data_IF_996099966330
#
_entry.id   IF_996099966330
#
_cell.length_a   1.000
_cell.length_b   1.000
_cell.length_c   1.000
_cell.angle_alpha   90.00
_cell.angle_beta   90.00
_cell.angle_gamma   90.00
#
_symmetry.space_group_name_H-M   'P 1'
#
loop_
_entity.id
_entity.type
_entity.pdbx_description
1 polymer ?
#
# COMPACT_ATOMS: atom_id res chain seq x y z
N UNK A 1 -10.84 67.97 -2.79
CA UNK A 1 -10.26 66.61 -3.74
C UNK A 1 -9.12 65.83 -3.07
N UNK A 2 -10.06 64.52 -2.38
CA UNK A 2 -9.05 63.57 -2.08
C UNK A 2 -9.98 62.02 -3.02
N UNK A 3 -8.30 61.01 -3.56
CA UNK A 3 -8.78 59.86 -4.41
C UNK A 3 -9.21 58.90 -3.38
N UNK A 4 -9.89 58.03 -3.65
CA UNK A 4 -10.67 56.56 -2.92
C UNK A 4 -9.11 55.47 -3.35
N UNK A 5 -9.00 54.84 -2.07
CA UNK A 5 -7.99 53.73 -2.22
C UNK A 5 -8.61 52.53 -3.32
N UNK A 6 -7.38 52.50 -4.60
CA UNK A 6 -7.74 51.22 -5.71
C UNK A 6 -7.52 50.13 -4.50
N UNK A 7 -8.69 49.20 -4.29
CA UNK A 7 -8.88 47.67 -3.70
C UNK A 7 -8.07 47.19 -5.13
N UNK A 8 -7.18 46.62 -5.67
CA UNK A 8 -6.51 45.84 -6.03
C UNK A 8 -7.04 44.37 -6.10
N UNK A 9 -7.70 44.33 -7.43
CA UNK A 9 -7.90 42.96 -7.60
C UNK A 9 -6.72 41.59 -8.14
N UNK A 10 -6.34 41.60 -7.29
CA UNK A 10 -5.01 40.17 -7.33
C UNK A 10 -4.94 39.14 -6.06
N UNK A 11 -5.63 39.19 -5.41
CA UNK A 11 -5.88 38.23 -4.21
C UNK A 11 -6.59 36.45 -4.70
N UNK A 12 -7.38 36.61 -5.52
CA UNK A 12 -8.84 36.07 -5.75
C UNK A 12 -8.28 35.00 -6.62
N UNK A 13 -6.99 34.26 -6.23
CA UNK A 13 -6.70 32.97 -7.11
C UNK A 13 -4.93 32.34 -6.55
N UNK A 14 -4.99 32.08 -4.58
CA UNK A 14 -3.88 31.59 -4.43
C UNK A 14 -4.98 30.64 -3.16
N UNK A 15 -4.67 29.89 -3.21
CA UNK A 15 -4.74 28.05 -2.20
C UNK A 15 -6.56 27.93 -1.73
N UNK A 16 -6.89 27.47 -3.57
CA UNK A 16 -7.98 26.16 -3.09
C UNK A 16 -6.83 25.20 -3.72
N UNK A 17 -5.64 24.81 -2.56
CA UNK A 17 -5.23 23.25 -2.24
C UNK A 17 -6.23 22.52 -1.51
N UNK A 18 -7.65 22.19 -1.96
CA UNK A 18 -8.03 20.86 -1.16
C UNK A 18 -7.28 20.41 -0.27
N UNK A 19 -7.48 20.00 1.30
CA UNK A 19 -6.58 19.06 1.29
C UNK A 19 -7.29 17.44 0.97
N UNK A 20 -6.66 16.87 0.06
CA UNK A 20 -7.02 16.40 -0.70
C UNK A 20 -7.40 14.67 0.42
N UNK A 21 -8.08 14.84 1.15
CA UNK A 21 -8.67 13.84 1.68
C UNK A 21 -8.71 12.58 1.20
N UNK A 22 -7.38 11.62 1.81
CA UNK A 22 -6.41 10.35 1.65
C UNK A 22 -8.44 9.30 1.48
N UNK A 23 -8.15 8.96 -0.10
CA UNK A 23 -8.77 8.22 -0.47
C UNK A 23 -8.77 6.76 0.12
N UNK A 24 -9.64 6.63 0.62
CA UNK A 24 -8.98 4.80 0.93
C UNK A 24 -9.79 4.25 -0.18
N UNK A 25 -9.39 3.07 -0.97
CA UNK A 25 -10.26 2.37 -1.72
C UNK A 25 -11.09 0.89 -0.69
N UNK A 26 -12.51 1.20 -1.52
CA UNK A 26 -13.66 -0.03 -0.93
C UNK A 26 -12.96 -0.90 -0.54
N UNK A 27 -13.31 -1.80 0.38
CA UNK A 27 -12.95 -3.42 0.56
C UNK A 27 -13.28 -4.45 -0.43
N UNK A 28 -12.04 -5.46 -0.68
CA UNK A 28 -12.71 -6.33 -1.62
C UNK A 28 -12.64 -7.63 -1.41
N UNK A 29 -13.08 -8.58 -1.55
CA UNK A 29 -13.20 -9.98 -1.85
C UNK A 29 -11.88 -10.11 -1.50
N UNK A 30 -11.07 -10.91 -0.41
CA UNK A 30 -9.72 -11.43 -0.28
C UNK A 30 -10.19 -13.01 -1.20
N UNK A 31 -8.75 -13.63 -1.62
CA UNK A 31 -8.49 -15.04 -1.64
C UNK A 31 -8.43 -15.48 -0.27
N UNK A 32 -8.82 -16.58 -0.08
CA UNK A 32 -8.31 -17.32 1.40
C UNK A 32 -7.26 -17.93 1.34
N UNK A 33 -6.32 -17.57 2.12
CA UNK A 33 -4.80 -18.14 2.44
C UNK A 33 -5.41 -19.58 3.82
N UNK A 34 -5.27 -20.55 3.19
CA UNK A 34 -5.10 -21.89 4.39
C UNK A 34 -3.98 -21.56 5.23
N UNK A 35 -3.72 -22.15 5.77
CA UNK A 35 -2.75 -22.42 7.25
C UNK A 35 -1.45 -22.90 6.46
N UNK A 36 -1.59 -24.14 5.52
CA UNK A 36 -0.77 -24.93 4.94
C UNK A 36 -0.02 -24.09 3.87
N UNK A 37 -0.85 -23.23 2.85
CA UNK A 37 -0.22 -22.03 2.10
C UNK A 37 0.60 -20.48 2.99
N UNK A 38 0.08 -20.62 3.78
CA UNK A 38 0.70 -19.68 5.05
C UNK A 38 2.18 -20.03 5.55
N UNK A 39 2.00 -21.14 5.64
CA UNK A 39 3.15 -22.01 5.70
C UNK A 39 4.16 -21.50 4.97
N UNK A 40 4.00 -22.18 3.85
CA UNK A 40 4.95 -22.22 2.70
C UNK A 40 4.97 -20.97 2.18
N UNK A 41 4.40 -19.89 2.31
CA UNK A 41 4.96 -18.64 1.99
C UNK A 41 6.15 -18.48 3.05
N UNK A 42 6.05 -18.36 4.42
CA UNK A 42 6.75 -18.30 5.18
C UNK A 42 8.23 -19.18 5.08
N UNK A 43 7.95 -19.96 4.69
CA UNK A 43 9.48 -21.04 4.14
C UNK A 43 10.23 -20.31 2.99
N UNK A 44 8.97 -19.69 1.99
CA UNK A 44 9.48 -18.68 0.74
C UNK A 44 10.10 -17.48 1.07
N UNK A 45 9.91 -16.98 2.42
CA UNK A 45 10.38 -15.57 2.86
C UNK A 45 12.07 -15.70 3.55
N UNK A 46 12.21 -16.95 3.53
CA UNK A 46 13.54 -16.90 4.67
C UNK A 46 14.49 -16.25 3.51
N UNK A 47 15.60 -15.85 3.66
CA UNK A 47 16.68 -15.40 3.05
C UNK A 47 17.71 -16.61 3.10
N UNK A 48 18.85 -16.38 2.03
CA UNK A 48 19.97 -16.94 1.56
C UNK A 48 20.73 -17.02 2.96
N UNK A 49 20.38 -15.95 3.93
CA UNK A 49 21.10 -15.98 5.30
C UNK A 49 20.31 -17.19 6.71
N UNK A 50 19.23 -17.50 5.71
CA UNK A 50 18.66 -18.92 6.71
C UNK A 50 17.81 -17.62 7.36
N UNK A 51 17.26 -16.19 6.97
CA UNK A 51 16.62 -15.41 8.44
C UNK A 51 15.03 -14.95 7.47
N UNK A 52 14.01 -15.62 8.50
CA UNK A 52 12.73 -15.08 7.46
C UNK A 52 12.70 -13.44 7.55
N UNK A 53 12.63 -12.74 6.63
CA UNK A 53 12.30 -11.64 6.28
C UNK A 53 10.42 -10.98 6.24
N UNK A 54 9.88 -10.14 6.68
CA UNK A 54 8.67 -9.85 7.06
C UNK A 54 8.13 -9.44 5.68
N UNK A 55 9.11 -8.20 5.37
CA UNK A 55 8.75 -7.30 4.03
C UNK A 55 8.52 -8.51 2.99
N UNK A 56 9.10 -9.36 3.03
CA UNK A 56 9.18 -10.57 1.73
C UNK A 56 7.53 -11.55 2.20
N UNK A 57 7.56 -11.88 3.08
CA UNK A 57 6.20 -12.60 3.30
C UNK A 57 5.01 -11.67 3.66
N UNK A 58 5.27 -10.27 3.23
CA UNK A 58 4.17 -8.98 3.14
C UNK A 58 3.43 -9.27 1.78
N UNK A 59 4.95 -9.12 1.05
CA UNK A 59 4.52 -9.49 -0.70
C UNK A 59 3.95 -10.44 -1.00
N UNK A 60 4.26 -11.66 -0.37
CA UNK A 60 3.86 -13.04 -0.46
C UNK A 60 2.77 -13.14 -0.11
N UNK A 61 2.21 -12.35 0.92
CA UNK A 61 0.49 -12.76 1.60
C UNK A 61 -0.60 -11.53 0.41
N UNK A 62 0.59 -10.70 0.33
CA UNK A 62 -0.22 -10.20 -0.66
C UNK A 62 -0.62 -10.38 -2.12
N UNK A 63 -0.18 -10.92 -2.40
CA UNK A 63 -0.17 -11.39 -3.74
C UNK A 63 -0.52 -12.95 -3.52
N UNK A 64 -1.28 -13.69 -2.87
CA UNK A 64 -2.25 -14.52 -2.45
C UNK A 64 -3.61 -14.12 -1.84
N UNK A 65 -3.63 -12.84 -1.39
CA UNK A 65 -5.07 -12.32 -1.22
C UNK A 65 -6.08 -11.83 -2.19
N UNK A 66 -4.67 -10.93 -3.62
CA UNK A 66 -5.90 -10.21 -4.68
C UNK A 66 -5.64 -11.16 -5.65
N UNK A 67 -6.44 -10.82 -6.39
CA UNK A 67 -6.55 -11.42 -7.85
C UNK A 67 -5.70 -10.71 -8.97
N UNK A 68 -5.03 -11.13 -10.15
CA UNK A 68 -4.41 -10.40 -10.40
C UNK A 68 -5.29 -9.46 -11.09
N UNK A 69 -6.74 -9.06 -11.75
CA UNK A 69 -7.24 -7.80 -12.03
C UNK A 69 -7.08 -7.19 -11.40
N UNK A 70 -7.68 -7.43 -9.94
CA UNK A 70 -7.58 -6.66 -8.81
C UNK A 70 -6.38 -5.46 -8.72
N UNK A 71 -5.07 -6.54 -8.59
CA UNK A 71 -3.55 -5.76 -8.56
C UNK A 71 -3.38 -5.41 -9.83
N UNK A 72 -3.63 -5.56 -11.40
CA UNK A 72 -3.96 -4.69 -11.83
C UNK A 72 -4.22 -3.90 -12.46
N UNK A 73 -5.54 -3.49 -12.03
CA UNK A 73 -6.41 -2.33 -11.45
C UNK A 73 -5.42 -0.79 -10.48
N UNK A 74 -5.12 -1.35 -9.51
CA UNK A 74 -4.31 -0.69 -8.66
C UNK A 74 -2.61 -0.33 -8.86
N UNK A 75 -2.22 -0.56 -10.18
CA UNK A 75 -0.54 -1.02 -10.49
C UNK A 75 -1.18 0.97 -10.93
N UNK A 76 0.24 1.42 -10.37
CA UNK A 76 0.17 3.21 -10.62
C UNK A 76 -0.56 3.82 -9.58
N UNK A 77 -1.47 3.89 -9.72
CA UNK A 77 -2.94 4.88 -9.02
C UNK A 77 -3.21 4.39 -7.69
N UNK A 78 -2.64 3.22 -7.01
CA UNK A 78 -2.87 3.18 -5.29
C UNK A 78 -1.29 2.75 -4.71
N UNK A 79 -1.32 3.28 -3.39
CA UNK A 79 -0.09 2.76 -2.44
C UNK A 79 -0.84 2.21 -1.34
N UNK A 80 0.46 2.29 -0.64
CA UNK A 80 -0.21 1.61 0.68
C UNK A 80 -0.84 1.85 1.85
N UNK A 81 -0.40 3.55 1.56
CA UNK A 81 -1.17 4.56 2.86
C UNK A 81 -1.84 5.67 2.14
N UNK A 82 -2.01 5.78 1.01
CA UNK A 82 -2.69 6.77 0.61
C UNK A 82 -1.88 8.18 0.29
N UNK A 83 -0.38 8.11 -0.04
CA UNK A 83 0.24 8.92 -0.11
C UNK A 83 1.24 9.63 -1.36
N UNK A 84 0.86 10.80 -1.92
CA UNK A 84 1.19 11.54 -2.78
C UNK A 84 0.20 11.26 -4.00
N UNK A 85 -0.79 11.66 -3.71
CA UNK A 85 -2.04 11.64 -4.65
C UNK A 85 -2.41 10.82 -4.74
N UNK A 86 -2.43 9.34 -4.41
CA UNK A 86 -2.72 8.02 -4.66
C UNK A 86 -3.61 7.92 -3.89
N UNK A 87 -5.05 7.03 -3.75
CA UNK A 87 -5.39 5.98 -3.35
C UNK A 87 -5.02 4.94 -2.31
N UNK A 88 -5.43 4.62 -1.02
CA UNK A 88 -4.55 3.77 -0.36
C UNK A 88 -4.97 2.65 0.09
N UNK A 89 -4.93 1.37 -0.50
CA UNK A 89 -5.26 0.13 -0.15
C UNK A 89 -6.22 -0.06 0.81
N UNK A 90 -7.26 -0.78 0.44
CA UNK A 90 -8.34 -1.07 1.43
C UNK A 90 -7.81 -1.87 2.66
N UNK A 91 -9.00 -1.21 3.63
CA UNK A 91 -9.12 -1.27 4.85
C UNK A 91 -8.67 -2.73 5.10
N UNK A 92 -9.43 -3.82 4.84
CA UNK A 92 -9.83 -5.35 5.18
C UNK A 92 -8.47 -5.92 4.54
N UNK A 93 -7.90 -5.21 3.52
CA UNK A 93 -6.55 -5.87 2.84
C UNK A 93 -5.10 -5.56 4.00
N UNK A 94 -5.30 -4.29 4.14
CA UNK A 94 -3.73 -4.00 5.48
C UNK A 94 -3.83 -4.67 6.68
N UNK A 95 -5.59 -4.64 7.17
CA UNK A 95 -5.56 -5.46 8.47
C UNK A 95 -5.08 -6.94 8.00
N UNK A 96 -5.47 -7.48 7.03
CA UNK A 96 -5.13 -9.10 6.81
C UNK A 96 -4.01 -9.39 7.10
N UNK A 97 -2.87 -8.70 6.21
CA UNK A 97 -1.49 -8.47 6.03
C UNK A 97 -1.20 -8.35 7.48
N UNK A 98 -1.42 -7.46 7.65
CA UNK A 98 -0.90 -6.97 9.33
C UNK A 98 -0.87 -7.80 10.11
N UNK A 99 -2.11 -8.44 10.46
CA UNK A 99 -2.64 -9.79 11.41
C UNK A 99 -1.63 -11.18 11.29
N UNK A 100 -1.84 -11.08 9.66
CA UNK A 100 -0.98 -12.24 9.03
C UNK A 100 0.79 -12.12 9.13
N UNK A 101 1.04 -10.83 9.04
CA UNK A 101 2.68 -10.86 9.28
C UNK A 101 3.18 -10.67 11.06
N UNK A 102 2.20 -10.34 11.75
CA UNK A 102 2.17 -10.03 13.47
C UNK A 102 2.18 -12.03 13.54
N UNK A 103 1.35 -12.74 13.58
CA UNK A 103 1.22 -14.00 13.56
C UNK A 103 2.89 -14.44 13.53
N UNK A 104 3.71 -13.99 12.33
CA UNK A 104 5.06 -14.77 12.43
C UNK A 104 6.03 -14.45 12.78
N UNK A 105 5.78 -12.84 12.63
CA UNK A 105 7.54 -12.09 13.48
C UNK A 105 6.71 -11.34 14.84
N UNK A 106 7.17 -11.67 16.23
CA UNK A 106 6.30 -11.33 17.19
C UNK A 106 7.22 -9.85 17.95
N UNK A 107 8.16 -9.49 17.09
CA UNK A 107 8.41 -7.91 17.14
C UNK A 107 8.78 -7.34 15.96
N UNK A 108 8.14 -6.51 15.49
CA UNK A 108 8.52 -5.60 14.33
C UNK A 108 8.85 -3.73 14.80
N UNK A 109 9.38 -3.27 14.14
CA UNK A 109 9.82 -2.34 14.88
C UNK A 109 9.03 -1.42 13.65
N UNK A 110 9.09 -0.23 14.07
CA UNK A 110 8.42 1.01 12.57
C UNK A 110 9.90 0.74 11.61
N UNK A 111 10.13 0.27 11.65
CA UNK A 111 11.32 0.59 10.40
C UNK A 111 11.08 -0.35 9.66
N UNK A 112 10.64 -1.83 10.33
CA UNK A 112 10.13 -3.02 9.37
C UNK A 112 9.20 -2.87 8.86
N UNK A 113 7.73 -2.19 9.59
CA UNK A 113 6.38 -1.37 8.83
C UNK A 113 6.99 -0.88 7.64
N UNK A 114 7.80 0.06 7.67
CA UNK A 114 8.39 1.09 6.73
C UNK A 114 8.84 -0.40 5.71
N UNK A 115 9.40 -1.18 5.55
CA UNK A 115 10.31 -2.31 4.61
C UNK A 115 9.18 -2.77 4.20
N UNK A 116 8.03 -3.12 4.82
CA UNK A 116 6.98 -3.95 4.68
C UNK A 116 5.93 -2.93 3.44
N UNK A 117 6.00 -1.70 3.96
CA UNK A 117 4.81 -0.63 3.29
C UNK A 117 5.71 -0.77 1.72
N UNK A 118 6.92 -0.36 2.06
CA UNK A 118 8.10 0.50 1.11
C UNK A 118 7.77 -1.35 -0.42
N UNK A 119 7.66 -2.21 0.05
CA UNK A 119 7.96 -3.73 -0.51
C UNK A 119 6.55 -3.22 -1.86
N UNK A 120 5.31 -3.47 -0.52
CA UNK A 120 4.16 -3.70 -1.19
C UNK A 120 3.70 -2.28 -2.66
N UNK A 121 4.41 -1.16 -2.04
CA UNK A 121 4.46 0.14 -2.52
C UNK A 121 5.07 0.11 -3.92
N UNK A 122 6.01 -0.94 -3.95
CA UNK A 122 7.11 -1.29 -5.26
C UNK A 122 6.43 -2.24 -6.35
N UNK A 123 5.78 -3.01 -5.41
CA UNK A 123 4.69 -4.19 -6.11
C UNK A 123 3.86 -3.00 -7.51
N UNK A 124 3.04 -2.34 -6.44
CA UNK A 124 2.30 -1.46 -7.04
C UNK A 124 2.96 -0.30 -8.07
N UNK A 125 4.11 -0.14 -8.11
CA UNK A 125 4.69 0.96 -9.45
C UNK A 125 4.38 0.63 -10.50
N UNK A 126 4.90 -0.48 -11.38
CA UNK A 126 4.84 -1.27 -12.31
C UNK A 126 3.69 -1.86 -12.33
N UNK A 127 3.22 -1.92 -14.00
CA UNK A 127 2.20 -3.06 -14.10
C UNK A 127 3.26 -4.63 -14.98
N UNK A 128 3.00 -5.52 -13.98
CA UNK A 128 3.93 -6.41 -13.98
C UNK A 128 3.01 -7.61 -15.22
N UNK A 129 3.58 -7.61 -16.30
CA UNK A 129 2.95 -8.90 -17.69
C UNK A 129 2.27 -10.67 -16.60
N UNK A 130 2.96 -10.61 -15.39
CA UNK A 130 2.21 -11.58 -15.08
C UNK A 130 2.16 -11.82 -13.45
N UNK A 131 1.65 -12.58 -12.53
CA UNK A 131 1.40 -12.90 -11.72
C UNK A 131 0.94 -14.28 -10.88
N UNK A 132 1.39 -15.08 -10.14
CA UNK A 132 2.49 -14.67 -9.37
C UNK A 132 3.86 -14.53 -10.65
N UNK A 133 4.92 -13.41 -10.68
CA UNK A 133 5.86 -13.73 -11.40
C UNK A 133 6.85 -14.81 -11.13
N UNK A 134 6.95 -15.47 -12.69
CA UNK A 134 7.88 -16.76 -12.70
C UNK A 134 8.97 -16.15 -12.96
#
# INVERSE_FOLDING_TARGET
>A
MLSPPTISHQEAQRNSQTPVGRIILPDVQLLPITQEMEGGLYLQCIGIDGKARADRYAALVFRNLVTFEIYWGWTTSVNFDGSRGKSALPCNLRETISTMVNRRFSTLAAYDWKRIRDRINEMLRRRRRSFPLV
#
